data_IF_143078108166
#
_entry.id   IF_143078108166
#
_cell.length_a   1.000
_cell.length_b   1.000
_cell.length_c   1.000
_cell.angle_alpha   90.00
_cell.angle_beta   90.00
_cell.angle_gamma   90.00
#
_symmetry.space_group_name_H-M   'P 1'
#
loop_
_entity.id
_entity.type
_entity.pdbx_description
1 polymer ?
#
# COMPACT_ATOMS: atom_id res chain seq x y z
N UNK A 1 -10.48 11.96 -32.90
CA UNK A 1 -9.22 12.46 -32.98
C UNK A 1 -8.77 12.77 -31.24
N UNK A 2 -8.63 12.28 -29.99
CA UNK A 2 -8.08 12.72 -29.09
C UNK A 2 -7.77 14.10 -29.19
N UNK A 3 -8.70 15.11 -27.83
CA UNK A 3 -9.02 15.96 -27.23
C UNK A 3 -7.79 15.40 -27.05
N UNK A 4 -6.48 16.67 -26.81
CA UNK A 4 -5.26 16.57 -26.17
C UNK A 4 -5.53 18.40 -25.36
N UNK A 5 -5.04 18.06 -24.01
CA UNK A 5 -5.36 19.35 -22.79
C UNK A 5 -5.06 20.61 -23.84
N UNK A 6 -6.81 21.29 -23.82
CA UNK A 6 -6.41 22.68 -23.90
C UNK A 6 -6.14 23.30 -22.80
N UNK A 7 -4.59 23.83 -22.98
CA UNK A 7 -3.91 24.34 -22.14
C UNK A 7 -4.22 25.90 -21.74
N UNK A 8 -5.57 26.46 -22.61
CA UNK A 8 -6.01 27.85 -22.51
C UNK A 8 -7.12 27.92 -21.57
N UNK A 9 -7.67 27.14 -21.48
CA UNK A 9 -8.85 27.30 -20.63
C UNK A 9 -8.33 26.89 -19.02
N UNK A 10 -7.86 27.18 -18.73
CA UNK A 10 -7.81 26.57 -17.10
C UNK A 10 -8.72 27.37 -15.97
N UNK A 11 -9.85 27.00 -16.54
CA UNK A 11 -11.12 26.78 -14.99
C UNK A 11 -10.29 26.43 -13.59
N UNK A 12 -9.57 27.28 -12.83
CA UNK A 12 -8.92 27.00 -11.65
C UNK A 12 -10.17 26.81 -10.77
N UNK A 13 -10.12 25.18 -10.58
CA UNK A 13 -10.84 24.81 -9.66
C UNK A 13 -10.16 25.12 -8.01
N UNK A 14 -10.92 26.11 -7.56
CA UNK A 14 -10.39 27.00 -6.25
C UNK A 14 -10.95 25.92 -5.30
N UNK A 15 -11.57 24.75 -4.97
CA UNK A 15 -10.98 24.29 -4.39
C UNK A 15 -10.38 23.19 -4.17
N UNK A 16 -9.73 22.73 -5.13
CA UNK A 16 -8.72 21.85 -5.41
C UNK A 16 -9.44 19.90 -5.80
N UNK A 17 -9.19 19.26 -6.55
CA UNK A 17 -9.35 18.36 -6.84
C UNK A 17 -9.02 17.24 -5.47
N UNK A 18 -9.50 17.17 -4.34
CA UNK A 18 -9.20 16.11 -3.36
C UNK A 18 -9.55 14.91 -4.31
N UNK A 19 -8.36 14.25 -4.74
CA UNK A 19 -7.97 12.61 -4.86
C UNK A 19 -8.69 11.89 -3.91
N UNK A 20 -9.59 11.44 -3.69
CA UNK A 20 -10.18 10.69 -2.50
C UNK A 20 -10.16 9.14 -3.69
N UNK A 21 -8.57 8.20 -2.87
CA UNK A 21 -8.61 6.73 -3.48
C UNK A 21 -9.91 6.15 -2.83
N UNK A 22 -10.36 5.88 -4.35
CA UNK A 22 -11.85 4.74 -4.18
C UNK A 22 -11.46 3.41 -3.50
N UNK A 23 -11.95 3.19 -2.42
CA UNK A 23 -11.68 2.10 -1.57
C UNK A 23 -12.89 0.99 -1.90
N UNK A 24 -12.96 0.64 -2.99
CA UNK A 24 -14.03 -0.04 -3.42
C UNK A 24 -13.52 -1.02 -4.94
N UNK A 25 -13.77 -2.72 -4.56
CA UNK A 25 -13.51 -3.69 -5.29
C UNK A 25 -14.20 -3.79 -6.42
N UNK A 26 -13.87 -3.26 -7.60
CA UNK A 26 -14.75 -3.81 -9.09
C UNK A 26 -14.57 -5.00 -9.08
N UNK A 27 -15.60 -5.80 -9.62
CA UNK A 27 -16.02 -6.96 -10.12
C UNK A 27 -15.74 -7.02 -11.89
N UNK A 28 -14.80 -7.80 -12.30
CA UNK A 28 -14.56 -7.86 -13.76
C UNK A 28 -15.94 -8.31 -14.59
N UNK A 29 -16.51 -7.52 -14.82
CA UNK A 29 -18.06 -8.18 -15.66
C UNK A 29 -17.51 -8.54 -17.21
N UNK A 30 -18.09 -9.41 -18.33
CA UNK A 30 -18.03 -9.54 -19.94
C UNK A 30 -19.09 -9.61 -19.51
N UNK A 31 -19.63 -8.19 -20.99
CA UNK A 31 -20.89 -8.34 -21.55
C UNK A 31 -21.28 -9.56 -22.36
N UNK A 32 -22.26 -9.38 -23.20
CA UNK A 32 -22.77 -10.33 -24.36
C UNK A 32 -22.28 -10.30 -25.56
N UNK A 33 -21.14 -9.00 -26.11
CA UNK A 33 -20.37 -8.86 -26.79
C UNK A 33 -18.90 -10.00 -26.48
N UNK A 34 -18.64 -10.59 -25.53
CA UNK A 34 -17.34 -11.65 -25.49
C UNK A 34 -18.13 -12.72 -25.73
N UNK A 35 -19.40 -13.12 -25.79
CA UNK A 35 -19.77 -14.39 -26.21
C UNK A 35 -20.35 -14.60 -27.77
N UNK A 36 -20.05 -13.79 -28.27
CA UNK A 36 -20.28 -13.43 -29.18
C UNK A 36 -19.04 -13.54 -30.13
N UNK A 37 -18.31 -13.07 -29.42
CA UNK A 37 -16.37 -12.63 -29.72
C UNK A 37 -16.25 -14.17 -30.11
N UNK A 38 -16.35 -15.33 -29.01
CA UNK A 38 -15.70 -16.35 -29.10
C UNK A 38 -16.23 -17.70 -30.00
N UNK A 39 -17.87 -17.31 -30.13
CA UNK A 39 -18.77 -17.92 -31.32
C UNK A 39 -17.91 -17.49 -32.47
N UNK A 40 -17.77 -16.42 -33.08
CA UNK A 40 -17.28 -16.48 -34.31
C UNK A 40 -15.90 -16.00 -34.30
N UNK A 41 -14.82 -16.56 -33.27
CA UNK A 41 -13.33 -17.32 -33.66
C UNK A 41 -13.54 -18.91 -33.53
N UNK A 42 -14.75 -19.39 -32.82
CA UNK A 42 -14.37 -20.92 -33.25
C UNK A 42 -15.21 -21.22 -34.42
N UNK A 43 -16.56 -20.81 -35.17
CA UNK A 43 -17.38 -21.67 -36.26
C UNK A 43 -16.54 -21.47 -37.75
N UNK A 44 -16.34 -20.08 -37.95
CA UNK A 44 -15.26 -20.00 -38.62
C UNK A 44 -13.97 -20.19 -39.33
N UNK A 45 -12.99 -20.39 -38.09
CA UNK A 45 -11.60 -20.20 -38.40
C UNK A 45 -10.86 -21.31 -36.71
N UNK A 46 -10.59 -22.51 -36.60
CA UNK A 46 -10.32 -22.64 -36.41
C UNK A 46 -8.61 -22.86 -35.88
N UNK A 47 -8.04 -22.37 -36.57
CA UNK A 47 -6.56 -21.77 -36.64
C UNK A 47 -6.56 -20.61 -35.35
N UNK A 48 -7.54 -19.53 -35.92
CA UNK A 48 -7.48 -18.26 -34.56
C UNK A 48 -8.17 -18.79 -33.46
N UNK A 49 -9.32 -20.10 -33.73
CA UNK A 49 -9.54 -20.76 -32.06
C UNK A 49 -8.40 -21.15 -31.39
N UNK A 50 -7.30 -21.74 -31.62
CA UNK A 50 -6.35 -22.32 -31.34
C UNK A 50 -4.93 -21.58 -30.65
N UNK A 51 -4.91 -20.67 -31.35
CA UNK A 51 -4.46 -18.78 -31.10
C UNK A 51 -4.73 -18.63 -29.68
N UNK A 52 -6.16 -18.23 -29.25
CA UNK A 52 -7.09 -17.45 -28.57
C UNK A 52 -7.34 -18.43 -27.35
N UNK A 53 -6.46 -19.47 -27.36
CA UNK A 53 -6.70 -20.77 -26.32
C UNK A 53 -5.61 -20.49 -25.97
N UNK A 54 -4.58 -20.80 -26.38
CA UNK A 54 -3.37 -20.13 -25.72
C UNK A 54 -3.03 -19.03 -25.21
N UNK A 55 -3.45 -17.96 -25.72
CA UNK A 55 -3.72 -16.47 -25.10
C UNK A 55 -4.46 -16.74 -23.59
N UNK A 56 -5.15 -17.41 -23.79
CA UNK A 56 -6.08 -17.51 -22.29
C UNK A 56 -5.08 -18.37 -21.43
N UNK A 57 -4.12 -18.99 -21.76
CA UNK A 57 -3.43 -20.14 -20.67
C UNK A 57 -2.41 -18.92 -20.10
N UNK A 58 -1.92 -18.09 -21.04
CA UNK A 58 -1.01 -16.98 -20.82
C UNK A 58 -1.33 -16.20 -19.90
N UNK A 59 -2.65 -15.26 -20.33
CA UNK A 59 -3.31 -14.66 -19.52
C UNK A 59 -3.31 -15.24 -18.03
N UNK A 60 -3.72 -16.28 -17.91
CA UNK A 60 -3.74 -16.93 -16.55
C UNK A 60 -2.19 -17.09 -15.72
N UNK A 61 -1.50 -17.59 -16.18
CA UNK A 61 -0.29 -17.48 -16.04
C UNK A 61 0.38 -16.21 -15.82
N UNK A 62 -0.01 -15.26 -16.09
CA UNK A 62 0.19 -13.64 -16.13
C UNK A 62 -0.39 -13.29 -14.56
N UNK A 63 -1.58 -13.66 -14.65
CA UNK A 63 -2.42 -12.84 -13.10
C UNK A 63 -1.71 -13.81 -12.29
N UNK A 64 -1.65 -15.50 -12.05
CA UNK A 64 -0.99 -15.74 -11.12
C UNK A 64 0.51 -15.21 -10.89
N UNK A 65 1.05 -14.73 -11.51
CA UNK A 65 2.46 -14.06 -11.92
C UNK A 65 2.21 -12.71 -10.43
N UNK A 66 1.53 -11.76 -11.37
CA UNK A 66 1.21 -10.47 -10.74
C UNK A 66 0.57 -11.15 -9.10
N UNK A 67 0.05 -11.49 -8.85
CA UNK A 67 -0.53 -12.01 -7.76
C UNK A 67 0.27 -12.61 -6.61
N UNK A 68 1.28 -13.26 -7.02
CA UNK A 68 3.13 -13.84 -6.48
C UNK A 68 3.46 -12.24 -6.32
N UNK A 69 3.94 -11.23 -7.09
CA UNK A 69 3.93 -10.75 -7.14
C UNK A 69 3.82 -9.40 -6.20
N UNK A 70 2.41 -9.21 -5.86
CA UNK A 70 1.68 -8.40 -5.13
C UNK A 70 1.95 -8.95 -3.44
N UNK A 71 1.96 -10.20 -3.34
CA UNK A 71 2.10 -11.05 -1.87
C UNK A 71 3.92 -10.80 -1.76
N UNK A 72 4.53 -11.01 -2.55
CA UNK A 72 5.62 -10.51 -1.88
C UNK A 72 6.21 -9.43 -1.54
N UNK A 73 5.54 -8.30 -2.38
CA UNK A 73 5.72 -6.72 -2.11
C UNK A 73 5.24 -6.75 -1.04
N UNK A 74 3.86 -6.63 -0.79
CA UNK A 74 3.08 -6.77 0.59
C UNK A 74 4.11 -7.60 2.35
N UNK A 75 4.54 -8.92 1.75
CA UNK A 75 5.75 -9.40 3.01
C UNK A 75 7.24 -8.55 3.15
N UNK A 76 7.14 -8.01 1.70
CA UNK A 76 8.53 -6.64 2.00
C UNK A 76 7.78 -5.37 2.87
N UNK A 77 6.85 -4.96 3.02
CA UNK A 77 6.24 -4.14 3.62
C UNK A 77 6.03 -4.89 5.53
N UNK A 78 5.51 -5.91 5.71
CA UNK A 78 5.34 -6.02 6.35
C UNK A 78 6.49 -6.74 7.34
N UNK A 79 7.79 -7.10 6.89
CA UNK A 79 8.97 -7.10 7.15
C UNK A 79 9.75 -5.91 7.38
N UNK A 80 9.78 -4.62 6.68
CA UNK A 80 10.00 -3.48 7.83
C UNK A 80 9.62 -2.69 8.61
N UNK A 81 8.02 -3.15 8.42
CA UNK A 81 7.37 -2.73 10.04
C UNK A 81 7.70 -3.68 11.07
N UNK A 82 7.92 -5.07 11.08
CA UNK A 82 8.45 -5.84 12.55
C UNK A 82 9.44 -5.81 12.75
N UNK A 83 10.88 -4.78 11.57
CA UNK A 83 12.10 -4.45 11.79
C UNK A 83 11.78 -2.74 12.58
N UNK A 84 10.94 -2.40 12.33
CA UNK A 84 10.70 -0.96 12.86
C UNK A 84 10.14 -1.15 14.53
N UNK A 85 9.49 -2.25 14.87
CA UNK A 85 8.48 -2.44 15.78
C UNK A 85 10.02 -2.97 17.07
N UNK A 86 10.96 -3.84 16.26
CA UNK A 86 12.23 -4.49 16.94
C UNK A 86 13.05 -2.76 17.15
N UNK A 87 12.80 -1.88 16.62
CA UNK A 87 13.71 -0.74 17.07
C UNK A 87 13.17 -0.17 18.09
N UNK A 88 11.88 0.00 17.85
CA UNK A 88 11.14 0.94 19.07
C UNK A 88 11.14 -0.02 20.36
N UNK A 89 11.53 -1.44 20.04
CA UNK A 89 11.62 -2.02 21.40
C UNK A 89 12.78 -1.77 22.39
N UNK A 90 14.08 -1.64 21.33
CA UNK A 90 14.68 -1.52 21.82
C UNK A 90 15.35 0.33 22.30
N UNK A 91 14.86 1.21 21.32
CA UNK A 91 14.71 2.37 21.90
C UNK A 91 13.62 2.50 23.00
N UNK A 92 13.08 2.04 23.30
CA UNK A 92 11.68 2.08 24.65
C UNK A 92 12.59 1.50 25.97
N UNK A 93 13.50 0.36 25.81
CA UNK A 93 13.92 -0.41 26.47
C UNK A 93 15.14 0.49 27.12
N UNK A 94 15.82 1.06 26.44
CA UNK A 94 16.78 2.19 26.73
C UNK A 94 16.48 3.53 27.17
N UNK A 95 15.27 4.22 26.44
CA UNK A 95 14.64 5.41 27.54
C UNK A 95 14.04 5.03 28.25
N UNK A 96 13.53 3.31 29.10
CA UNK A 96 12.95 3.02 30.77
C UNK A 96 13.96 2.61 31.78
N UNK A 97 14.88 2.53 31.06
CA UNK A 97 16.67 2.19 31.86
C UNK A 97 16.75 3.59 32.60
N UNK A 98 16.51 4.85 32.03
CA UNK A 98 17.13 6.08 32.35
C UNK A 98 15.95 6.92 32.50
N UNK A 99 14.93 6.72 32.23
CA UNK A 99 13.47 7.20 33.20
C UNK A 99 12.44 6.44 33.09
N UNK A 100 11.44 6.72 33.88
CA UNK A 100 10.50 5.51 34.16
C UNK A 100 9.57 6.33 32.96
N UNK A 101 9.03 5.51 31.53
CA UNK A 101 7.96 5.82 30.71
C UNK A 101 7.03 5.38 31.26
N UNK A 102 6.14 6.29 30.62
CA UNK A 102 4.54 6.03 31.00
C UNK A 102 4.19 4.64 30.04
N UNK A 103 3.01 4.00 31.22
CA UNK A 103 2.52 3.04 31.35
C UNK A 103 1.61 2.82 29.79
N UNK A 104 1.35 3.48 29.32
CA UNK A 104 0.31 3.76 28.23
C UNK A 104 1.80 3.35 27.07
N UNK A 105 2.53 4.42 27.08
CA UNK A 105 3.86 3.61 25.76
C UNK A 105 3.99 2.35 26.07
N UNK A 106 4.30 2.17 26.97
CA UNK A 106 4.78 0.71 27.33
C UNK A 106 3.59 -0.87 27.08
N UNK A 107 2.75 -0.29 27.33
CA UNK A 107 1.29 -0.99 27.43
C UNK A 107 0.88 -1.17 25.08
N UNK A 108 1.24 -0.32 24.76
CA UNK A 108 0.97 -0.10 23.58
C UNK A 108 2.54 -1.09 22.71
N UNK A 109 3.84 -0.68 22.85
CA UNK A 109 4.88 -1.59 22.38
C UNK A 109 4.77 -2.65 22.79
N UNK A 110 4.14 -3.10 24.22
CA UNK A 110 3.71 -4.93 24.33
C UNK A 110 2.76 -5.24 23.39
N UNK A 111 1.90 -4.75 22.66
CA UNK A 111 0.53 -4.86 21.72
C UNK A 111 1.30 -4.73 20.48
N UNK A 112 2.21 -3.94 19.90
CA UNK A 112 3.10 -4.35 19.19
C UNK A 112 3.89 -5.44 18.72
N UNK A 113 4.37 -6.12 20.23
CA UNK A 113 5.21 -7.01 20.11
C UNK A 113 4.21 -8.35 20.34
N UNK A 114 3.16 -8.41 20.62
CA UNK A 114 2.64 -9.56 20.69
C UNK A 114 2.16 -10.17 19.63
N UNK A 115 2.47 -9.45 18.26
CA UNK A 115 2.00 -10.05 17.13
C UNK A 115 0.70 -9.34 16.58
N UNK A 116 0.31 -7.87 16.98
CA UNK A 116 -0.13 -7.40 15.90
C UNK A 116 0.58 -7.74 14.33
N UNK A 117 -0.02 -8.72 13.51
CA UNK A 117 -0.20 -8.91 12.38
C UNK A 117 -1.35 -8.08 11.94
N UNK A 118 -0.55 -6.93 10.88
CA UNK A 118 -1.68 -6.84 10.03
C UNK A 118 -2.41 -7.75 8.87
N UNK A 119 -4.05 -7.56 8.81
CA UNK A 119 -4.43 -8.47 7.86
C UNK A 119 -4.87 -7.74 6.98
N UNK A 120 -4.92 -6.40 6.63
CA UNK A 120 -5.12 -5.67 5.74
C UNK A 120 -4.22 -4.34 5.52
N UNK A 121 -4.37 -4.08 4.14
CA UNK A 121 -3.51 -2.41 3.97
C UNK A 121 -3.88 -1.19 5.28
N UNK A 122 -5.16 -1.28 5.55
CA UNK A 122 -5.56 -0.32 6.19
C UNK A 122 -5.11 -0.61 7.87
N UNK A 123 -4.97 -1.65 8.40
CA UNK A 123 -4.36 -2.03 9.34
C UNK A 123 -2.69 -1.89 9.59
N UNK A 124 -2.13 -2.04 8.06
CA UNK A 124 -0.80 -1.98 8.66
C UNK A 124 -0.56 -0.54 8.34
N UNK A 125 -1.04 0.53 7.59
CA UNK A 125 -0.86 1.70 8.02
C UNK A 125 -1.47 2.30 9.24
N UNK A 126 -2.10 1.69 9.81
CA UNK A 126 -2.50 1.64 11.41
C UNK A 126 -1.49 1.73 12.34
N UNK A 127 -1.25 0.47 12.08
CA UNK A 127 0.14 0.05 13.00
C UNK A 127 1.49 1.21 12.68
N UNK A 128 2.05 1.48 11.55
CA UNK A 128 2.44 2.42 11.21
C UNK A 128 2.78 3.69 11.85
N UNK A 129 1.30 4.56 11.37
CA UNK A 129 0.73 5.81 12.29
C UNK A 129 1.59 5.77 14.06
N UNK A 130 0.71 4.29 14.48
CA UNK A 130 0.82 4.65 15.92
C UNK A 130 2.70 4.42 16.38
N UNK A 131 3.17 3.19 15.41
CA UNK A 131 4.67 3.55 15.85
C UNK A 131 5.26 4.94 15.34
N UNK A 132 5.02 6.03 14.01
CA UNK A 132 5.33 7.19 14.16
C UNK A 132 5.12 7.71 15.23
N UNK A 133 3.94 7.59 16.04
CA UNK A 133 3.22 8.65 16.96
C UNK A 133 4.28 8.14 18.32
N UNK A 134 4.62 6.67 18.45
CA UNK A 134 5.47 6.39 19.35
C UNK A 134 6.79 7.12 19.36
N UNK A 135 7.58 7.21 18.00
CA UNK A 135 8.24 7.73 18.17
C UNK A 135 8.92 8.78 18.03
N UNK A 136 7.48 10.16 17.97
CA UNK A 136 7.57 11.20 18.14
C UNK A 136 7.73 11.49 19.71
N UNK A 137 6.75 10.80 20.67
CA UNK A 137 6.71 10.89 22.39
C UNK A 137 8.47 10.28 22.59
N UNK A 138 8.73 9.70 22.22
CA UNK A 138 9.85 9.42 22.32
C UNK A 138 11.03 10.45 22.00
N UNK A 139 10.94 11.09 21.19
CA UNK A 139 11.73 12.06 20.64
C UNK A 139 11.74 13.04 21.71
N UNK A 140 10.13 13.62 21.88
CA UNK A 140 10.22 14.85 23.07
C UNK A 140 10.89 14.40 24.45
N UNK A 141 10.55 12.96 24.80
CA UNK A 141 11.45 12.90 26.00
C UNK A 141 13.12 12.90 25.91
N UNK A 142 13.57 12.47 24.87
CA UNK A 142 15.14 13.10 24.44
C UNK A 142 15.71 14.32 24.96
N UNK A 143 14.52 15.17 23.87
CA UNK A 143 14.77 16.43 24.18
C UNK A 143 14.93 17.38 25.59
N UNK A 144 13.66 16.65 26.49
CA UNK A 144 13.53 17.31 27.93
C UNK A 144 15.05 16.33 29.25
N UNK A 145 15.59 15.11 28.73
CA UNK A 145 16.63 14.54 29.38
C UNK A 145 17.99 14.32 28.40
N UNK A 146 18.84 15.40 29.13
CA UNK A 146 19.86 15.64 27.78
C UNK A 146 21.34 14.68 28.08
N UNK A 147 21.02 13.51 29.24
CA UNK A 147 21.45 12.50 29.04
C UNK A 147 20.84 11.02 28.11
N UNK A 148 19.86 11.32 27.86
CA UNK A 148 19.12 10.44 26.90
C UNK A 148 20.06 10.70 25.27
N UNK A 149 20.03 12.04 24.98
CA UNK A 149 20.44 12.95 24.00
C UNK A 149 22.08 12.07 23.93
N UNK A 150 22.48 12.05 24.55
CA UNK A 150 24.06 11.42 24.57
C UNK A 150 24.43 10.28 24.73
N UNK A 151 23.40 8.95 24.49
CA UNK A 151 22.75 7.52 24.35
C UNK A 151 23.36 7.29 22.80
N UNK A 152 24.45 6.95 22.27
CA UNK A 152 24.72 6.28 21.24
C UNK A 152 24.11 5.49 20.30
N UNK A 153 23.29 4.71 21.40
CA UNK A 153 22.24 3.23 21.19
C UNK A 153 21.63 4.00 20.86
N UNK A 154 20.42 5.17 21.14
CA UNK A 154 19.69 5.95 21.41
C UNK A 154 19.39 6.27 20.38
N UNK A 155 20.42 7.17 19.84
CA UNK A 155 20.81 8.18 18.32
C UNK A 155 20.81 7.10 17.13
N UNK A 156 21.12 6.08 17.42
CA UNK A 156 21.16 4.73 16.44
C UNK A 156 19.78 4.54 16.07
N UNK A 157 19.09 4.24 16.98
CA UNK A 157 17.53 3.58 16.77
C UNK A 157 16.78 4.58 15.95
N UNK A 158 17.02 5.97 16.37
CA UNK A 158 16.16 6.88 16.05
C UNK A 158 16.55 6.96 14.10
N UNK A 159 17.88 7.14 14.36
CA UNK A 159 18.64 6.83 12.97
C UNK A 159 18.14 5.72 11.96
N UNK A 160 18.18 4.03 12.77
CA UNK A 160 17.73 3.17 11.66
C UNK A 160 15.97 3.67 11.65
N UNK A 161 14.92 4.14 12.75
CA UNK A 161 13.89 4.04 12.44
C UNK A 161 13.30 5.50 11.09
N UNK A 162 14.40 6.55 10.77
CA UNK A 162 14.08 7.10 9.90
C UNK A 162 14.80 6.73 8.68
N UNK A 163 15.66 5.93 8.49
CA UNK A 163 15.85 4.92 7.38
C UNK A 163 14.89 3.97 7.08
N UNK A 164 14.25 2.98 8.15
CA UNK A 164 13.14 2.33 7.83
C UNK A 164 12.14 2.97 7.13
N UNK A 165 11.63 4.18 7.80
CA UNK A 165 10.73 4.99 7.12
C UNK A 165 10.57 5.56 5.73
N UNK A 166 11.68 5.38 5.19
CA UNK A 166 12.04 5.85 3.86
C UNK A 166 11.47 3.85 3.07
N UNK A 167 12.43 3.35 3.47
CA UNK A 167 12.41 1.53 3.01
C UNK A 167 10.44 1.61 2.88
N UNK A 168 10.37 1.43 3.88
CA UNK A 168 8.70 1.34 3.93
C UNK A 168 7.52 2.31 3.28
N UNK A 169 7.96 3.88 2.93
CA UNK A 169 7.54 4.28 1.79
C UNK A 169 7.82 3.93 0.40
N UNK A 170 8.97 3.98 0.18
CA UNK A 170 9.68 2.98 -1.17
C UNK A 170 8.74 1.41 -1.50
N UNK A 171 8.71 0.96 -0.50
CA UNK A 171 7.63 -0.72 -1.01
C UNK A 171 6.67 -0.61 -1.34
N UNK A 172 6.13 0.20 -0.10
CA UNK A 172 4.43 0.67 -0.84
C UNK A 172 4.28 1.24 -2.30
N UNK A 173 5.34 1.86 -2.59
CA UNK A 173 5.25 2.68 -3.64
C UNK A 173 5.81 1.24 -4.94
N UNK A 174 6.14 0.34 -4.74
CA UNK A 174 6.60 -0.95 -5.32
C UNK A 174 5.12 -1.44 -4.94
N UNK A 175 4.51 -1.96 -4.34
CA UNK A 175 3.32 -2.37 -4.31
C UNK A 175 2.26 -1.76 -4.78
N UNK A 176 2.11 -0.59 -4.54
CA UNK A 176 1.34 0.20 -5.40
C UNK A 176 1.33 -0.16 -6.71
N UNK A 177 2.29 0.03 -7.49
CA UNK A 177 2.92 -0.40 -8.81
C UNK A 177 2.46 -1.44 -9.45
N UNK A 178 2.79 -2.58 -8.36
CA UNK A 178 1.87 -3.85 -8.74
C UNK A 178 0.50 -4.27 -8.27
N UNK A 179 -0.18 -3.09 -7.81
CA UNK A 179 -1.97 -3.28 -8.04
C UNK A 179 -2.07 -2.30 -8.90
N UNK A 180 -1.59 -1.26 -9.41
CA UNK A 180 -1.87 -0.51 -10.70
C UNK A 180 -1.57 -1.44 -11.73
N UNK A 181 -0.68 -2.35 -12.04
CA UNK A 181 -0.63 -3.39 -12.94
C UNK A 181 -1.49 -4.24 -13.36
N UNK A 182 -2.45 -4.76 -11.76
CA UNK A 182 -3.17 -5.78 -11.85
C UNK A 182 -4.51 -5.34 -12.34
N UNK A 183 -4.70 -4.17 -11.62
CA UNK A 183 -6.10 -3.23 -12.12
C UNK A 183 -6.37 -2.73 -13.38
N UNK A 184 -5.13 -3.10 -14.27
CA UNK A 184 -4.95 -2.68 -15.31
C UNK A 184 -5.06 -3.60 -16.26
N UNK A 185 -4.41 -4.58 -15.73
CA UNK A 185 -4.30 -6.08 -16.76
C UNK A 185 -5.85 -6.80 -16.58
N UNK A 186 -6.55 -6.83 -15.74
CA UNK A 186 -7.96 -7.33 -15.11
C UNK A 186 -8.56 -6.72 -16.36
N UNK A 187 -8.73 -5.20 -16.52
CA UNK A 187 -9.40 -5.11 -17.35
C UNK A 187 -9.11 -4.65 -19.01
N UNK A 188 -8.11 -5.14 -19.33
CA UNK A 188 -7.50 -5.29 -20.58
C UNK A 188 -8.25 -6.14 -21.43
N UNK A 189 -8.99 -5.23 -22.32
CA UNK A 189 -9.38 -6.49 -23.60
C UNK A 189 -8.76 -6.99 -24.79
N UNK A 190 -9.23 -8.23 -25.11
CA UNK A 190 -10.89 -8.85 -25.15
C UNK A 190 -9.95 -9.96 -24.17
N UNK A 191 -9.13 -10.68 -24.26
CA UNK A 191 -8.50 -11.96 -23.73
C UNK A 191 -8.39 -12.20 -22.18
N UNK A 192 -7.74 -10.87 -21.59
CA UNK A 192 -7.39 -11.06 -19.84
C UNK A 192 -8.48 -10.56 -19.43
N UNK A 193 -9.42 -9.53 -20.12
CA UNK A 193 -10.87 -9.15 -19.31
C UNK A 193 -11.86 -10.42 -18.90
N UNK A 194 -11.30 -11.24 -20.39
CA UNK A 194 -12.66 -12.84 -20.55
C UNK A 194 -12.29 -13.60 -19.17
N UNK A 195 -10.68 -13.88 -19.29
CA UNK A 195 -10.63 -14.94 -18.29
C UNK A 195 -10.24 -14.15 -16.75
N UNK A 196 -10.56 -13.02 -16.62
CA UNK A 196 -10.66 -12.34 -15.35
C UNK A 196 -12.36 -12.39 -14.56
N UNK A 197 -12.99 -12.00 -15.99
CA UNK A 197 -14.53 -12.22 -15.43
C UNK A 197 -14.57 -13.66 -15.00
N UNK A 198 -14.23 -14.91 -15.74
CA UNK A 198 -14.38 -15.84 -15.57
C UNK A 198 -13.78 -16.33 -14.33
N UNK A 199 -12.69 -15.91 -14.10
CA UNK A 199 -12.33 -16.06 -12.24
C UNK A 199 -12.52 -15.61 -11.37
N UNK A 200 -14.03 -14.58 -11.44
CA UNK A 200 -14.42 -13.79 -10.67
C UNK A 200 -13.20 -12.89 -9.74
N UNK A 201 -12.30 -12.26 -11.22
CA UNK A 201 -11.19 -11.30 -9.95
C UNK A 201 -12.02 -10.10 -10.11
N UNK A 202 -11.44 -9.55 -8.94
CA UNK A 202 -12.01 -7.71 -8.64
C UNK A 202 -10.63 -7.10 -8.67
N UNK A 203 -10.48 -5.82 -9.08
CA UNK A 203 -9.75 -4.78 -8.34
C UNK A 203 -9.35 -5.10 -6.69
N UNK A 204 -7.88 -4.15 -6.66
CA UNK A 204 -7.42 -4.38 -5.48
C UNK A 204 -7.28 -2.81 -5.47
N UNK A 205 -7.26 -2.65 -3.66
CA UNK A 205 -6.98 -1.27 -2.91
C UNK A 205 -5.26 -1.35 -3.21
N UNK A 206 -4.77 -0.29 -3.48
CA UNK A 206 -3.78 0.31 -3.23
C UNK A 206 -3.16 0.67 -1.75
N UNK A 207 -2.21 0.87 -1.46
CA UNK A 207 -1.77 1.66 -0.10
C UNK A 207 -2.08 3.36 -0.39
N UNK A 208 -3.45 3.63 0.72
CA UNK A 208 -3.36 5.45 0.55
C UNK A 208 -3.22 5.79 1.76
N UNK A 209 -2.54 7.15 2.29
CA UNK A 209 -2.98 7.84 3.26
C UNK A 209 -4.26 7.94 3.59
N UNK A 210 -4.45 7.60 4.64
CA UNK A 210 -5.94 7.77 5.43
C UNK A 210 -6.05 8.89 5.41
N UNK A 211 -7.53 9.79 5.12
CA UNK A 211 -8.01 11.02 5.28
C UNK A 211 -7.88 11.50 6.53
N UNK A 212 -7.64 10.99 8.07
CA UNK A 212 -7.45 11.71 8.69
C UNK A 212 -5.75 12.08 8.63
N UNK A 213 -4.80 12.08 8.10
CA UNK A 213 -3.68 12.19 7.82
C UNK A 213 -3.93 13.92 7.12
N UNK A 214 -4.35 13.11 6.00
CA UNK A 214 -4.70 14.58 5.02
C UNK A 214 -5.36 15.75 6.09
N UNK A 215 -6.45 15.16 6.63
CA UNK A 215 -6.45 16.13 7.86
C UNK A 215 -6.03 16.99 8.92
N UNK A 216 -5.06 16.10 9.53
CA UNK A 216 -4.35 16.30 10.63
C UNK A 216 -2.92 17.33 9.51
N UNK A 217 -2.48 16.82 8.77
CA UNK A 217 -1.80 17.83 8.26
C UNK A 217 -2.20 19.13 7.93
N UNK A 218 -3.30 18.95 7.19
CA UNK A 218 -3.94 20.22 6.78
C UNK A 218 -4.22 21.46 7.88
N UNK A 219 -5.17 20.46 9.41
CA UNK A 219 -4.60 21.96 10.61
C UNK A 219 -3.51 22.02 10.89
N UNK A 220 -2.13 21.43 11.02
CA UNK A 220 -1.18 22.04 11.27
C UNK A 220 -0.68 23.05 10.58
N UNK A 221 -1.14 23.14 9.26
CA UNK A 221 -0.74 24.05 8.06
C UNK A 221 -1.80 25.61 8.43
N UNK A 222 -2.75 25.16 8.73
CA UNK A 222 -4.08 26.26 8.51
C UNK A 222 -4.26 26.65 9.78
N UNK A 223 -3.24 26.31 11.25
CA UNK A 223 -3.91 26.86 12.23
C UNK A 223 -2.37 27.87 12.47
#
# INVERSE_FOLDING_TARGET
>A
MANELDELNVVVNEKGNDINVINKQLPVKVGFGSLIFEIFLWFPLIIPGLIFLFMKISAGNEFRRIQQQIQHNASQVDNYIEQRVIILQNAVSIVNKAICLDKEVMTEVAKLRAGAKAHNEAERTQINQNIDRMFRDINLQVEQYPELKAHNALAEAMKQNSYLQREITAAREIYNDSILLWNSEIFRWPTKMIVAARAHYTTRIPFYTSSEIKAQARKNFFE
#
